data_IF_597187321669
#
_entry.id   IF_597187321669
#
_cell.length_a   1.000
_cell.length_b   1.000
_cell.length_c   1.000
_cell.angle_alpha   90.00
_cell.angle_beta   90.00
_cell.angle_gamma   90.00
#
_symmetry.space_group_name_H-M   'P 1'
#
loop_
_entity.id
_entity.type
_entity.pdbx_description
1 polymer ?
#
# COMPACT_ATOMS: atom_id res chain seq x y z
N UNK A 1 19.88 -10.87 2.35
CA UNK A 1 20.07 -9.96 3.39
C UNK A 1 20.28 -8.65 3.41
N UNK A 2 20.76 -7.90 2.22
CA UNK A 2 20.91 -6.44 2.58
C UNK A 2 19.43 -6.08 2.11
N UNK A 3 18.06 -6.31 1.66
CA UNK A 3 16.87 -5.82 1.83
C UNK A 3 16.55 -5.75 3.15
N UNK A 4 16.80 -6.80 4.14
CA UNK A 4 16.61 -7.41 5.55
C UNK A 4 17.24 -6.55 6.59
N UNK A 5 18.24 -6.00 6.48
CA UNK A 5 18.96 -5.07 6.84
C UNK A 5 18.25 -3.61 6.44
N UNK A 6 18.18 -3.24 5.35
CA UNK A 6 17.58 -2.06 4.75
C UNK A 6 15.72 -1.71 5.58
N UNK A 7 15.46 -3.18 5.53
CA UNK A 7 14.11 -2.88 5.87
C UNK A 7 14.22 -2.57 7.60
N UNK A 8 15.01 -3.26 8.16
CA UNK A 8 14.82 -3.37 9.87
C UNK A 8 15.53 -1.98 9.76
N UNK A 9 16.39 -0.97 9.00
CA UNK A 9 16.84 0.91 9.31
C UNK A 9 15.61 1.21 8.86
N UNK A 10 14.98 0.99 8.16
CA UNK A 10 13.48 1.87 8.21
C UNK A 10 12.48 1.94 8.60
N UNK A 11 12.61 0.66 9.71
CA UNK A 11 12.01 0.54 10.50
C UNK A 11 11.84 1.14 11.58
N UNK A 12 12.89 0.86 11.95
CA UNK A 12 13.71 1.28 13.36
C UNK A 12 14.08 3.33 13.36
N UNK A 13 14.02 3.46 11.81
CA UNK A 13 14.38 5.40 12.33
C UNK A 13 13.13 6.00 11.09
N UNK A 14 12.60 6.60 10.82
CA UNK A 14 11.64 7.31 9.72
C UNK A 14 12.54 8.38 8.87
N UNK A 15 13.90 8.75 9.48
CA UNK A 15 14.60 9.46 8.68
C UNK A 15 15.89 8.31 8.69
N UNK A 16 15.81 7.13 8.57
CA UNK A 16 16.97 6.58 7.83
C UNK A 16 17.32 6.35 6.73
N UNK A 17 16.68 7.13 5.95
CA UNK A 17 16.97 7.55 4.33
C UNK A 17 17.86 8.40 4.12
N UNK A 18 17.87 9.97 5.67
CA UNK A 18 18.82 10.68 5.37
C UNK A 18 20.14 10.81 6.34
N UNK A 19 20.02 9.75 7.17
CA UNK A 19 21.02 9.61 7.91
C UNK A 19 21.97 8.40 7.78
N UNK A 20 21.76 7.23 6.82
CA UNK A 20 22.14 6.61 6.56
C UNK A 20 22.58 6.45 5.31
N UNK A 21 24.25 6.62 5.22
CA UNK A 21 24.61 6.71 3.77
C UNK A 21 24.58 5.64 3.03
N UNK A 22 24.51 3.99 3.49
CA UNK A 22 24.10 3.03 2.69
C UNK A 22 22.84 3.21 1.78
N UNK A 23 21.08 3.33 2.63
CA UNK A 23 20.53 3.69 2.21
C UNK A 23 20.59 4.68 0.75
N UNK A 24 20.90 6.43 1.50
CA UNK A 24 21.27 7.33 0.66
C UNK A 24 21.84 6.88 -0.79
N UNK A 25 22.71 5.70 -0.56
CA UNK A 25 23.62 5.39 -2.16
C UNK A 25 23.13 4.41 -2.44
N UNK A 26 22.00 3.81 -1.90
CA UNK A 26 21.14 2.64 -2.77
C UNK A 26 20.23 3.60 -3.54
N UNK A 27 19.40 4.76 -2.86
CA UNK A 27 18.48 5.25 -3.60
C UNK A 27 18.85 5.82 -5.15
N UNK A 28 20.33 6.22 -4.61
CA UNK A 28 20.73 6.80 -6.15
C UNK A 28 21.36 5.90 -6.98
N UNK A 29 21.63 4.58 -6.58
CA UNK A 29 21.65 3.55 -7.91
C UNK A 29 20.47 2.91 -8.51
N UNK A 30 20.12 3.44 -10.19
CA UNK A 30 19.40 2.55 -10.70
C UNK A 30 19.28 1.06 -10.95
N UNK A 31 20.76 0.52 -11.11
CA UNK A 31 20.43 -0.39 -11.17
C UNK A 31 20.20 -1.52 -9.95
N UNK A 32 20.28 -0.87 -8.78
CA UNK A 32 20.08 -1.31 -7.67
C UNK A 32 18.34 -1.39 -7.80
N UNK A 33 17.72 -0.74 -7.73
CA UNK A 33 15.83 -0.04 -7.82
C UNK A 33 15.51 -1.54 -8.68
N UNK A 34 16.42 -1.50 -10.24
CA UNK A 34 15.46 -2.35 -11.04
C UNK A 34 15.88 -3.65 -11.11
N UNK A 35 17.09 -4.02 -9.77
CA UNK A 35 17.15 -5.54 -9.80
C UNK A 35 15.97 -5.74 -8.51
N UNK A 36 15.64 -5.38 -7.69
CA UNK A 36 14.80 -4.93 -6.63
C UNK A 36 13.27 -5.31 -7.54
N UNK A 37 13.10 -4.82 -8.30
CA UNK A 37 11.61 -4.34 -9.11
C UNK A 37 11.82 -5.93 -9.83
N UNK A 38 12.83 -6.59 -10.07
CA UNK A 38 13.24 -7.68 -11.07
C UNK A 38 12.78 -9.36 -10.18
N UNK A 39 13.49 -8.76 -8.70
CA UNK A 39 13.37 -9.59 -7.60
C UNK A 39 12.01 -9.80 -7.29
N UNK A 40 11.20 -8.36 -7.00
CA UNK A 40 9.60 -8.78 -6.59
C UNK A 40 9.16 -9.22 -7.60
N UNK A 41 8.85 -9.19 -9.29
CA UNK A 41 8.65 -9.72 -10.17
C UNK A 41 8.72 -11.39 -10.90
N UNK A 42 10.31 -11.79 -10.02
CA UNK A 42 10.28 -12.71 -10.30
C UNK A 42 9.84 -14.02 -9.09
N UNK A 43 9.75 -13.22 -7.73
CA UNK A 43 9.24 -14.07 -6.76
C UNK A 43 8.08 -14.66 -6.72
N UNK A 44 8.19 -16.29 -6.88
CA UNK A 44 6.63 -17.03 -6.96
C UNK A 44 6.35 -18.26 -5.96
N UNK A 45 5.20 -18.40 -6.15
CA UNK A 45 4.69 -19.42 -4.97
C UNK A 45 4.72 -20.60 -5.80
N UNK A 46 5.78 -21.86 -5.29
CA UNK A 46 5.55 -22.69 -5.87
C UNK A 46 3.94 -23.76 -5.51
N UNK A 47 3.93 -24.21 -6.97
CA UNK A 47 2.24 -24.81 -6.74
C UNK A 47 2.56 -26.23 -7.34
N UNK A 48 2.20 -27.57 -6.05
CA UNK A 48 2.18 -28.30 -5.83
C UNK A 48 1.46 -29.35 -6.71
N UNK A 49 0.81 -28.57 -7.75
CA UNK A 49 -0.37 -28.91 -8.73
C UNK A 49 -0.27 -28.77 -9.97
N UNK A 50 0.61 -28.47 -10.03
CA UNK A 50 1.80 -28.28 -11.90
C UNK A 50 0.43 -27.13 -12.63
N UNK A 51 0.32 -26.09 -11.91
CA UNK A 51 -0.75 -24.60 -12.42
C UNK A 51 0.32 -23.82 -12.36
N UNK A 52 0.95 -23.44 -13.29
CA UNK A 52 1.84 -21.98 -13.57
C UNK A 52 1.88 -21.19 -12.33
N UNK A 53 2.94 -21.64 -12.35
CA UNK A 53 4.14 -20.34 -10.77
C UNK A 53 3.43 -18.68 -10.76
N UNK A 54 2.70 -18.37 -9.72
CA UNK A 54 1.78 -17.01 -9.40
C UNK A 54 2.84 -16.24 -8.89
N UNK A 55 3.55 -15.02 -9.34
CA UNK A 55 4.00 -14.39 -8.69
C UNK A 55 3.37 -13.55 -7.60
N UNK A 56 3.91 -13.54 -6.50
CA UNK A 56 3.69 -13.79 -4.50
C UNK A 56 2.93 -11.84 -4.60
N UNK A 57 3.71 -10.82 -5.48
CA UNK A 57 3.31 -9.52 -5.72
C UNK A 57 1.81 -9.68 -5.85
N UNK A 58 1.44 -10.50 -7.06
CA UNK A 58 0.23 -10.70 -7.89
C UNK A 58 -0.75 -11.57 -6.88
N UNK A 59 -0.20 -12.50 -6.08
CA UNK A 59 -1.10 -12.97 -4.93
C UNK A 59 -1.68 -11.81 -4.12
N UNK A 60 -1.00 -11.02 -3.58
CA UNK A 60 -1.36 -9.37 -2.95
C UNK A 60 -1.81 -9.06 -3.08
N UNK A 61 -1.63 -8.62 -4.39
CA UNK A 61 -2.66 -7.76 -5.22
C UNK A 61 -4.34 -8.01 -5.35
N UNK A 62 -4.67 -9.63 -5.31
CA UNK A 62 -5.37 -10.32 -5.42
C UNK A 62 -6.08 -10.71 -4.23
N UNK A 63 -5.33 -10.31 -2.89
CA UNK A 63 -5.75 -10.51 -1.33
C UNK A 63 -5.96 -12.09 -1.55
N UNK A 64 -4.73 -12.65 -1.86
CA UNK A 64 -4.72 -14.43 -1.59
C UNK A 64 -3.96 -14.43 -0.80
N UNK A 65 -4.48 -15.20 0.16
CA UNK A 65 -3.42 -15.55 1.50
C UNK A 65 -1.94 -15.79 0.94
N UNK A 66 -1.00 -15.66 1.86
CA UNK A 66 0.65 -16.40 1.59
C UNK A 66 0.46 -16.93 2.90
N UNK A 67 1.59 -17.64 2.75
CA UNK A 67 2.25 -18.50 3.76
C UNK A 67 3.12 -17.19 4.61
N UNK A 68 3.57 -17.35 5.88
CA UNK A 68 4.28 -17.03 7.03
C UNK A 68 6.00 -16.48 6.02
N UNK A 69 6.19 -17.93 5.02
CA UNK A 69 7.17 -17.70 4.53
C UNK A 69 7.72 -16.90 3.30
N UNK A 70 5.98 -16.69 2.52
CA UNK A 70 5.87 -16.13 1.90
C UNK A 70 5.85 -14.70 2.26
N UNK A 71 5.53 -14.21 2.85
CA UNK A 71 5.27 -12.49 3.23
C UNK A 71 6.83 -12.65 3.54
N UNK A 72 7.71 -13.45 4.61
CA UNK A 72 8.69 -12.71 5.04
C UNK A 72 9.90 -12.76 3.74
N UNK A 73 9.67 -13.20 3.02
CA UNK A 73 10.24 -12.88 1.55
C UNK A 73 9.79 -11.83 0.77
N UNK A 74 8.57 -11.17 0.50
CA UNK A 74 7.84 -10.69 -0.22
C UNK A 74 7.96 -8.79 0.08
N UNK A 75 7.36 -9.82 1.54
CA UNK A 75 7.10 -8.11 1.99
C UNK A 75 8.21 -6.96 2.42
N UNK A 76 9.55 -7.76 3.07
CA UNK A 76 10.56 -6.75 3.30
C UNK A 76 11.34 -5.92 1.79
N UNK A 77 11.04 -6.61 0.68
CA UNK A 77 11.53 -6.45 -0.41
C UNK A 77 10.56 -5.33 -1.06
N UNK A 78 9.53 -5.59 -0.94
CA UNK A 78 8.33 -4.64 -1.97
C UNK A 78 8.38 -3.34 -0.80
N UNK A 79 8.52 -3.49 0.51
CA UNK A 79 8.56 -2.34 1.76
C UNK A 79 10.22 -1.26 1.02
N UNK A 80 11.21 -1.66 0.97
CA UNK A 80 12.43 -1.10 1.06
C UNK A 80 12.26 -0.44 -0.39
N UNK A 81 11.63 -1.50 -1.84
CA UNK A 81 11.44 -1.06 -3.21
C UNK A 81 10.99 0.12 -3.17
N UNK A 82 9.24 0.19 -2.14
CA UNK A 82 8.48 1.20 -2.17
C UNK A 82 9.48 2.56 -1.57
N UNK A 83 10.33 2.12 -0.41
CA UNK A 83 10.35 3.27 0.31
C UNK A 83 11.81 4.27 -0.97
N UNK A 84 12.80 3.59 -1.01
CA UNK A 84 13.70 3.86 -2.28
C UNK A 84 13.12 4.54 -3.19
N UNK A 85 12.43 4.06 -4.02
CA UNK A 85 11.62 4.56 -4.91
C UNK A 85 11.14 6.00 -4.60
N UNK A 86 10.20 5.97 -3.67
CA UNK A 86 9.51 7.31 -3.19
C UNK A 86 10.56 8.09 -2.71
N UNK A 87 11.61 7.83 -2.50
CA UNK A 87 12.73 8.99 -1.94
C UNK A 87 13.48 9.72 -3.43
N UNK A 88 13.64 8.40 -4.56
CA UNK A 88 13.95 9.29 -6.22
C UNK A 88 13.19 9.86 -6.14
N UNK A 89 12.01 9.31 -6.32
CA UNK A 89 10.45 10.15 -6.92
C UNK A 89 10.94 11.70 -6.17
N UNK A 90 11.19 12.40 -4.94
CA UNK A 90 11.14 13.56 -4.48
C UNK A 90 12.08 14.03 -5.16
N UNK A 91 13.09 13.39 -5.40
CA UNK A 91 14.76 14.18 -6.48
C UNK A 91 14.48 14.19 -7.91
N UNK A 92 13.43 14.00 -8.27
CA UNK A 92 13.41 14.21 -10.17
C UNK A 92 12.33 14.94 -10.31
N UNK A 93 13.25 15.76 -11.33
CA UNK A 93 11.92 16.64 -12.00
C UNK A 93 11.03 15.86 -12.87
N UNK A 94 10.09 16.22 -13.46
CA UNK A 94 9.38 15.54 -14.48
C UNK A 94 10.34 15.64 -15.81
N UNK A 95 10.91 16.68 -16.03
CA UNK A 95 11.72 16.32 -17.42
C UNK A 95 12.85 14.79 -17.39
N UNK A 96 13.01 14.56 -16.23
CA UNK A 96 13.71 13.65 -15.45
C UNK A 96 13.07 12.25 -15.65
N UNK A 97 11.96 12.42 -15.34
CA UNK A 97 10.72 11.24 -15.01
C UNK A 97 10.68 10.74 -16.44
N UNK A 98 10.48 11.37 -17.21
CA UNK A 98 9.64 11.23 -18.89
C UNK A 98 11.05 11.17 -19.88
N UNK A 99 12.00 11.88 -19.37
CA UNK A 99 13.18 11.27 -20.30
C UNK A 99 13.12 9.57 -19.91
N UNK A 100 13.43 8.71 -21.64
CA UNK A 100 13.39 7.39 -22.10
C UNK A 100 15.06 7.68 -22.33
N UNK A 101 15.89 8.50 -21.80
CA UNK A 101 17.26 8.13 -22.33
C UNK A 101 17.68 6.69 -21.32
N UNK A 102 18.78 6.36 -21.75
CA UNK A 102 19.07 4.77 -21.14
C UNK A 102 19.12 4.23 -20.00
N UNK A 103 18.45 3.74 -19.02
CA UNK A 103 18.32 3.43 -17.92
C UNK A 103 19.51 3.07 -16.72
N UNK A 104 20.51 2.73 -17.19
CA UNK A 104 22.16 2.20 -17.12
C UNK A 104 22.30 3.71 -16.63
N UNK A 105 22.39 4.40 -17.25
CA UNK A 105 23.38 5.92 -16.92
C UNK A 105 22.13 7.11 -16.78
N UNK A 106 21.05 6.71 -16.87
CA UNK A 106 19.89 8.08 -16.53
C UNK A 106 19.76 7.95 -14.86
N UNK A 107 18.87 9.34 -14.13
CA UNK A 107 18.75 9.35 -12.73
C UNK A 107 17.19 8.65 -12.95
N UNK A 108 16.65 8.20 -13.93
CA UNK A 108 15.24 7.36 -14.24
C UNK A 108 15.27 6.32 -14.48
N UNK A 109 15.29 5.16 -13.09
CA UNK A 109 15.73 3.69 -13.31
C UNK A 109 14.60 2.73 -14.30
N UNK A 110 13.92 2.95 -14.45
CA UNK A 110 11.99 2.46 -15.45
C UNK A 110 11.63 3.21 -16.16
N UNK A 111 11.57 2.45 -17.10
CA UNK A 111 10.43 2.80 -18.29
C UNK A 111 9.42 3.14 -17.83
N UNK A 112 8.51 4.13 -18.49
CA UNK A 112 7.77 4.48 -18.18
C UNK A 112 6.25 3.39 -18.40
N UNK A 113 6.28 2.52 -19.16
CA UNK A 113 5.66 1.25 -19.44
C UNK A 113 5.76 0.56 -18.02
N UNK A 114 7.09 0.54 -17.99
CA UNK A 114 7.16 -0.29 -16.34
C UNK A 114 6.48 0.61 -15.14
N UNK A 115 6.55 2.05 -15.51
CA UNK A 115 5.84 2.30 -14.01
C UNK A 115 4.32 2.61 -14.30
N UNK A 116 3.79 2.28 -15.45
CA UNK A 116 2.25 1.98 -15.36
C UNK A 116 1.36 1.07 -14.99
N UNK A 117 2.92 -0.55 -15.05
CA UNK A 117 2.50 -1.58 -14.98
C UNK A 117 2.45 -1.76 -13.20
N UNK A 118 3.32 -1.20 -13.00
CA UNK A 118 4.15 -1.04 -11.26
C UNK A 118 3.22 -0.56 -10.42
N UNK A 119 2.54 0.79 -10.95
CA UNK A 119 1.33 1.80 -10.59
C UNK A 119 0.18 0.87 -10.20
N UNK A 120 -0.10 0.37 -11.46
CA UNK A 120 -1.64 -0.65 -11.21
C UNK A 120 -1.09 -1.82 -10.16
N UNK A 121 -0.27 -2.50 -9.79
CA UNK A 121 0.03 -3.51 -9.07
C UNK A 121 -0.06 -2.75 -7.93
N UNK A 122 0.64 -1.55 -7.66
CA UNK A 122 0.73 -1.37 -6.29
C UNK A 122 -0.61 -0.58 -6.07
N UNK A 123 -1.49 -0.23 -6.66
CA UNK A 123 -2.74 0.37 -6.34
C UNK A 123 -3.59 -0.84 -6.14
N UNK A 124 -3.46 -2.62 -6.99
CA UNK A 124 -3.76 -3.15 -6.23
C UNK A 124 -4.13 -3.88 -5.13
N UNK A 125 -2.67 -3.86 -4.97
CA UNK A 125 -2.11 -3.99 -3.04
C UNK A 125 -2.42 -2.73 -2.38
N UNK A 126 -2.08 -1.61 -2.46
CA UNK A 126 -3.19 -0.99 -1.66
C UNK A 126 -4.24 -0.91 -1.39
N UNK A 127 -5.06 -1.51 -2.04
CA UNK A 127 -6.74 -1.67 -1.76
C UNK A 127 -7.00 -2.77 -0.96
N UNK A 128 -6.38 -4.25 -1.62
CA UNK A 128 -5.99 -5.30 -0.65
C UNK A 128 -5.57 -4.80 1.15
N UNK A 129 -4.45 -3.83 0.86
CA UNK A 129 -4.01 -3.38 2.39
C UNK A 129 -5.22 -2.54 3.39
N UNK A 130 -5.52 -1.50 2.69
CA UNK A 130 -6.88 -0.51 3.06
C UNK A 130 -7.79 -2.13 4.08
N UNK A 131 -8.04 -2.84 2.86
CA UNK A 131 -9.36 -3.65 3.46
C UNK A 131 -8.97 -4.52 4.60
N UNK A 132 -7.25 -5.21 4.37
CA UNK A 132 -6.44 -5.24 5.94
C UNK A 132 -6.15 -4.86 7.31
N UNK A 133 -6.04 -3.32 6.59
CA UNK A 133 -6.37 -2.18 7.96
C UNK A 133 -7.19 -1.96 8.84
N UNK A 134 -8.26 -1.98 7.43
CA UNK A 134 -10.03 -1.60 7.93
C UNK A 134 -10.91 -2.95 8.05
N UNK A 135 -10.89 -3.95 8.89
CA UNK A 135 -12.04 -5.04 7.78
C UNK A 135 -13.60 -4.42 8.66
N UNK A 136 -13.96 -3.74 8.86
CA UNK A 136 -14.89 -3.09 9.02
C UNK A 136 -15.62 -3.16 7.06
N UNK A 137 -15.41 -3.15 6.46
CA UNK A 137 -15.60 -2.39 4.86
C UNK A 137 -16.08 -3.70 4.49
N UNK A 138 -15.21 -5.30 4.48
CA UNK A 138 -16.08 -6.44 3.90
C UNK A 138 -15.86 -7.97 4.57
N UNK A 139 -16.59 -8.56 4.81
CA UNK A 139 -15.87 -10.02 4.94
C UNK A 139 -15.62 -10.78 3.93
N UNK A 140 -14.56 -10.46 3.35
CA UNK A 140 -13.46 -11.24 2.46
C UNK A 140 -12.77 -12.22 3.33
N UNK A 141 -12.46 -12.92 2.36
CA UNK A 141 -11.80 -14.34 2.67
C UNK A 141 -10.43 -14.13 3.19
N UNK A 142 -9.65 -12.75 2.79
CA UNK A 142 -8.83 -12.22 3.14
C UNK A 142 -8.39 -11.16 4.78
N UNK A 143 -9.74 -11.34 5.45
CA UNK A 143 -9.84 -10.90 6.92
C UNK A 143 -9.05 -12.06 7.91
N UNK A 144 -9.39 -13.46 7.38
CA UNK A 144 -8.78 -14.51 7.90
C UNK A 144 -7.02 -14.46 8.19
N UNK A 145 -6.79 -13.17 7.05
CA UNK A 145 -4.93 -13.34 7.03
C UNK A 145 -4.33 -12.57 8.41
N UNK A 146 -5.04 -11.61 8.77
CA UNK A 146 -4.35 -10.82 10.01
C UNK A 146 -5.37 -11.53 11.21
N UNK A 147 -6.50 -12.08 11.09
CA UNK A 147 -7.45 -12.26 12.27
C UNK A 147 -6.59 -13.75 12.77
N UNK A 148 -6.21 -14.92 11.64
CA UNK A 148 -5.57 -16.23 12.18
C UNK A 148 -4.26 -15.82 13.38
N UNK A 149 -3.48 -14.84 12.39
CA UNK A 149 -2.08 -14.38 12.86
C UNK A 149 -2.36 -13.57 14.74
N UNK A 150 -3.35 -12.76 14.97
CA UNK A 150 -4.08 -12.39 16.27
C UNK A 150 -4.53 -12.76 17.13
N UNK A 151 -5.16 -14.25 16.71
CA UNK A 151 -5.88 -14.97 17.45
C UNK A 151 -4.87 -15.75 17.95
N UNK A 152 -3.73 -16.36 17.19
CA UNK A 152 -2.49 -16.78 17.66
C UNK A 152 -1.06 -16.10 18.26
N UNK A 153 -1.63 -14.77 18.84
CA UNK A 153 -0.36 -14.19 19.74
C UNK A 153 0.59 -13.99 18.40
N UNK A 154 0.00 -12.91 17.58
CA UNK A 154 0.88 -12.13 16.68
C UNK A 154 1.81 -11.28 17.54
N UNK A 155 3.26 -11.30 17.02
CA UNK A 155 4.31 -10.08 17.71
C UNK A 155 3.47 -8.97 17.50
N UNK A 156 4.13 -7.31 18.21
CA UNK A 156 3.83 -6.69 17.93
C UNK A 156 4.33 -6.21 16.73
N UNK A 157 5.89 -6.62 16.02
CA UNK A 157 6.61 -6.81 15.18
C UNK A 157 5.97 -6.93 13.92
N UNK A 158 5.06 -7.98 13.67
CA UNK A 158 4.39 -7.85 12.08
C UNK A 158 3.18 -6.86 11.97
N UNK A 159 2.39 -6.38 12.91
CA UNK A 159 1.79 -5.37 12.49
C UNK A 159 2.80 -4.16 12.30
N UNK A 160 3.75 -3.86 12.62
CA UNK A 160 4.71 -2.74 12.88
C UNK A 160 4.93 -3.16 11.25
N UNK A 161 5.78 -4.26 10.71
CA UNK A 161 5.97 -4.77 9.33
C UNK A 161 5.04 -4.23 8.33
N UNK A 162 3.64 -5.24 8.53
CA UNK A 162 2.78 -4.85 7.79
C UNK A 162 1.96 -3.34 7.69
N UNK A 163 2.42 -2.40 8.48
CA UNK A 163 1.98 -0.39 8.57
C UNK A 163 3.20 -0.26 8.14
N UNK A 164 4.51 -0.55 7.90
CA UNK A 164 5.40 0.50 7.46
C UNK A 164 5.07 -0.19 5.75
N UNK A 165 4.48 -1.63 5.43
CA UNK A 165 4.52 -1.57 3.94
C UNK A 165 3.42 -0.99 3.35
N UNK A 166 2.53 -1.08 4.52
CA UNK A 166 0.92 -0.01 4.22
C UNK A 166 1.21 1.39 3.68
N UNK A 167 1.98 2.46 4.67
CA UNK A 167 3.01 3.50 4.37
C UNK A 167 3.29 3.53 3.40
N UNK A 168 4.26 2.89 3.16
CA UNK A 168 5.69 3.03 1.95
C UNK A 168 4.96 2.66 0.45
N UNK A 169 3.89 2.15 0.65
CA UNK A 169 2.70 1.31 -0.94
C UNK A 169 2.42 2.42 -1.15
N UNK A 170 1.45 2.91 0.08
CA UNK A 170 0.20 3.94 0.09
C UNK A 170 0.91 5.71 -0.50
N UNK A 171 2.34 5.43 0.14
CA UNK A 171 3.43 6.93 -0.43
C UNK A 171 3.32 6.95 -1.52
N UNK A 172 4.21 5.88 -1.95
CA UNK A 172 4.41 5.48 -3.02
C UNK A 172 3.71 5.68 -4.82
N UNK A 173 2.28 5.38 -4.33
CA UNK A 173 1.19 5.26 -5.14
C UNK A 173 0.80 6.48 -5.33
N UNK A 174 0.52 7.31 -4.17
CA UNK A 174 0.67 8.81 -4.21
C UNK A 174 1.39 9.78 -4.87
N UNK A 175 2.52 9.59 -5.29
CA UNK A 175 3.46 10.28 -5.88
C UNK A 175 3.73 9.80 -7.31
N UNK A 176 3.24 8.82 -7.82
CA UNK A 176 2.70 8.51 -9.15
C UNK A 176 1.73 9.08 -9.36
N UNK A 177 0.65 9.06 -8.61
CA UNK A 177 -0.73 9.49 -9.04
C UNK A 177 -0.41 11.09 -8.92
N UNK A 178 0.28 11.69 -8.24
CA UNK A 178 0.22 12.97 -8.09
C UNK A 178 0.90 13.59 -10.16
N UNK A 179 2.07 12.90 -10.27
CA UNK A 179 2.73 13.25 -11.59
C UNK A 179 1.60 12.54 -12.76
N UNK A 180 1.13 11.59 -12.72
CA UNK A 180 0.34 11.61 -13.32
C UNK A 180 -0.97 12.70 -13.59
N UNK A 181 -1.21 13.27 -12.81
CA UNK A 181 -2.35 14.47 -12.79
C UNK A 181 -1.46 15.59 -13.53
N UNK A 182 -0.48 15.57 -12.97
CA UNK A 182 0.56 16.90 -13.84
C UNK A 182 0.68 16.88 -15.29
N UNK A 183 1.09 15.66 -15.54
CA UNK A 183 1.42 14.91 -17.13
C UNK A 183 0.82 13.40 -17.43
N UNK A 184 -0.45 13.06 -17.96
CA UNK A 184 -0.94 11.47 -17.85
C UNK A 184 0.38 11.22 -18.10
N UNK A 185 0.74 9.73 -17.91
CA UNK A 185 0.66 8.64 -18.80
C UNK A 185 0.42 7.14 -18.28
N UNK A 186 -0.70 7.19 -17.58
CA UNK A 186 -1.33 6.20 -17.63
C UNK A 186 -2.63 6.39 -18.34
N UNK A 187 -3.17 5.14 -18.74
CA UNK A 187 -4.57 5.08 -19.58
C UNK A 187 -5.68 5.74 -18.67
N UNK A 188 -6.16 5.83 -19.40
CA UNK A 188 -7.92 6.33 -18.66
C UNK A 188 -8.60 5.71 -18.29
N UNK A 189 -8.57 5.79 -16.71
CA UNK A 189 -9.59 4.58 -15.62
C UNK A 189 -8.48 4.04 -14.75
N UNK A 190 -7.25 3.78 -14.92
CA UNK A 190 -5.93 3.40 -14.07
C UNK A 190 -6.54 3.61 -12.66
N UNK A 191 -6.82 4.87 -12.18
CA UNK A 191 -6.58 5.17 -10.88
C UNK A 191 -8.40 5.33 -10.30
N UNK A 192 -8.64 4.66 -10.91
CA UNK A 192 -10.63 4.76 -10.67
C UNK A 192 -10.71 3.37 -10.48
N UNK A 193 -10.66 2.40 -9.32
CA UNK A 193 -11.14 0.85 -9.44
C UNK A 193 -12.75 1.07 -9.00
N UNK A 194 -13.57 0.13 -9.86
CA UNK A 194 -14.43 -0.33 -9.76
C UNK A 194 -15.00 -1.19 -8.39
N UNK A 195 -14.05 -1.92 -7.87
CA UNK A 195 -13.86 -2.12 -6.97
C UNK A 195 -14.71 -1.31 -5.56
N UNK A 196 -14.57 -0.12 -5.50
CA UNK A 196 -15.48 0.45 -4.46
C UNK A 196 -16.12 1.13 -5.45
N UNK A 197 -17.62 1.04 -5.04
CA UNK A 197 -19.11 2.06 -5.18
C UNK A 197 -18.86 2.60 -4.05
N UNK A 198 -18.47 4.18 -4.17
CA UNK A 198 -19.32 5.07 -2.87
C UNK A 198 -20.62 5.32 -3.21
N UNK A 199 -21.50 5.04 -2.61
CA UNK A 199 -23.21 6.08 -3.15
C UNK A 199 -22.24 7.50 -3.61
N UNK A 200 -22.44 7.88 -4.35
CA UNK A 200 -22.11 9.55 -4.32
C UNK A 200 -23.12 10.08 -3.55
N UNK A 201 -22.82 10.98 -3.52
CA UNK A 201 -23.10 12.54 -3.04
C UNK A 201 -24.64 12.53 -2.77
N UNK A 202 -25.54 12.23 -1.74
CA UNK A 202 -26.40 12.81 -1.54
C UNK A 202 -26.21 13.04 -0.37
N UNK A 203 -26.18 15.17 -1.07
CA UNK A 203 -26.60 16.58 0.37
C UNK A 203 -26.53 16.41 1.43
N UNK A 204 -25.33 16.14 2.67
CA UNK A 204 -25.71 16.69 3.73
C UNK A 204 -24.61 17.12 4.49
N UNK A 205 -24.13 17.91 5.23
CA UNK A 205 -23.12 18.35 5.73
C UNK A 205 -22.59 17.59 6.79
N UNK A 206 -22.44 16.45 6.83
CA UNK A 206 -22.16 15.51 7.82
C UNK A 206 -20.63 15.79 8.57
N UNK A 207 -20.71 16.70 9.86
CA UNK A 207 -19.20 17.39 10.28
C UNK A 207 -18.41 15.81 10.98
N UNK A 208 -17.41 15.47 10.23
CA UNK A 208 -16.30 14.49 10.27
C UNK A 208 -15.34 14.91 11.52
N UNK A 209 -15.79 15.78 12.04
CA UNK A 209 -14.09 16.88 12.63
C UNK A 209 -14.53 15.93 14.31
N UNK A 210 -15.65 14.95 14.73
CA UNK A 210 -15.51 14.22 16.14
C UNK A 210 -14.72 12.94 16.37
N UNK A 211 -14.74 12.36 15.64
CA UNK A 211 -14.06 10.45 15.18
C UNK A 211 -12.80 10.60 15.75
N UNK A 212 -11.85 12.08 15.78
CA UNK A 212 -10.36 11.87 15.77
C UNK A 212 -9.82 11.04 16.31
N UNK A 213 -9.65 10.49 17.79
CA UNK A 213 -9.40 10.04 18.51
C UNK A 213 -9.37 7.83 18.63
N UNK A 214 -10.53 7.42 17.84
CA UNK A 214 -10.18 6.38 18.50
C UNK A 214 -9.58 5.14 17.43
N UNK A 215 -9.33 5.33 16.07
CA UNK A 215 -9.16 3.95 15.23
C UNK A 215 -7.70 4.18 15.02
N UNK A 216 -6.50 3.03 15.33
CA UNK A 216 -5.41 3.01 14.80
C UNK A 216 -5.40 1.67 13.46
N UNK A 217 -4.85 1.75 12.48
CA UNK A 217 -5.01 0.49 11.52
C UNK A 217 -4.15 -0.48 12.18
N UNK A 218 -4.89 -1.69 11.97
CA UNK A 218 -4.51 -2.95 12.02
C UNK A 218 -4.67 -3.47 13.56
N UNK A 219 -5.86 -2.67 14.22
CA UNK A 219 -5.96 -3.09 15.45
C UNK A 219 -7.50 -3.35 15.75
N UNK A 220 -7.99 -4.77 16.37
CA UNK A 220 -9.26 -5.09 16.99
C UNK A 220 -10.06 -4.36 17.53
N UNK A 221 -11.43 -4.00 17.06
CA UNK A 221 -11.70 -3.26 17.42
C UNK A 221 -13.30 -3.69 18.92
N UNK A 222 -13.00 -3.02 19.84
CA UNK A 222 -13.40 -2.88 21.45
C UNK A 222 -14.88 -3.19 21.01
N UNK A 223 -15.76 -4.67 21.52
CA UNK A 223 -17.36 -3.92 21.08
C UNK A 223 -17.86 -3.03 21.68
N UNK A 224 -18.59 -2.47 20.77
CA UNK A 224 -19.81 -1.33 21.53
C UNK A 224 -20.48 -1.54 22.56
N UNK A 225 -21.12 -0.59 23.83
CA UNK A 225 -21.71 -1.18 24.49
C UNK A 225 -23.61 -0.68 23.74
N UNK A 226 -24.22 -1.33 24.56
CA UNK A 226 -25.69 -1.25 24.26
C UNK A 226 -26.19 0.33 24.11
N UNK A 227 -25.71 1.09 25.22
CA UNK A 227 -26.45 2.30 24.96
C UNK A 227 -25.38 3.06 23.56
N UNK A 228 -24.78 3.27 23.43
CA UNK A 228 -24.11 3.18 22.25
C UNK A 228 -24.80 3.20 20.67
N UNK A 229 -25.69 2.03 20.68
CA UNK A 229 -26.41 1.59 20.02
C UNK A 229 -27.83 2.28 19.57
N UNK A 230 -28.52 2.64 20.70
CA UNK A 230 -29.53 3.53 20.96
C UNK A 230 -29.38 4.75 20.31
N UNK A 231 -28.19 5.83 20.68
CA UNK A 231 -28.02 6.91 19.98
C UNK A 231 -27.91 7.22 18.77
N UNK A 232 -26.95 5.98 18.16
CA UNK A 232 -26.94 5.74 16.46
C UNK A 232 -28.31 5.60 16.03
N UNK A 233 -29.31 5.37 15.93
CA UNK A 233 -30.01 4.92 15.10
C UNK A 233 -30.78 6.08 13.90
N UNK A 234 -30.63 7.61 14.73
CA UNK A 234 -31.14 8.80 13.99
C UNK A 234 -30.13 8.92 12.48
N UNK A 235 -29.19 8.38 12.56
CA UNK A 235 -28.00 8.92 11.33
C UNK A 235 -28.46 8.21 10.04
N UNK A 236 -29.39 8.29 9.09
CA UNK A 236 -29.20 7.53 7.64
C UNK A 236 -28.12 7.48 7.13
N UNK A 237 -27.08 7.33 7.61
CA UNK A 237 -26.03 6.73 6.71
C UNK A 237 -25.46 5.15 7.63
N UNK A 238 -25.30 3.96 6.67
CA UNK A 238 -24.81 3.09 7.46
C UNK A 238 -23.53 3.11 7.99
N UNK A 239 -23.40 3.18 9.38
CA UNK A 239 -21.77 3.41 9.67
C UNK A 239 -20.84 3.14 9.30
N UNK A 240 -20.91 2.20 8.91
CA UNK A 240 -20.36 1.33 7.61
C UNK A 240 -20.14 2.48 6.47
N UNK A 241 -20.68 3.10 5.55
CA UNK A 241 -20.68 4.03 4.47
C UNK A 241 -19.79 5.55 5.21
N UNK A 242 -20.12 6.04 6.31
CA UNK A 242 -19.86 7.37 7.07
C UNK A 242 -18.38 6.80 7.22
N UNK A 243 -18.02 5.82 8.03
CA UNK A 243 -16.61 5.48 8.44
C UNK A 243 -15.71 4.99 7.31
N UNK A 244 -16.08 4.48 6.23
CA UNK A 244 -15.76 4.16 4.60
C UNK A 244 -15.31 5.39 4.13
N UNK A 245 -16.22 6.59 4.17
CA UNK A 245 -15.87 7.68 3.75
C UNK A 245 -14.87 8.29 4.76
N UNK A 246 -15.06 8.51 5.68
CA UNK A 246 -13.81 8.95 6.77
C UNK A 246 -12.61 8.47 6.27
N UNK A 247 -12.40 7.51 6.57
CA UNK A 247 -11.38 6.60 6.05
C UNK A 247 -10.25 6.86 5.13
N UNK A 248 -11.53 7.00 3.92
CA UNK A 248 -10.96 7.36 2.89
C UNK A 248 -10.49 8.97 2.13
N UNK A 249 -11.41 9.57 3.17
CA UNK A 249 -11.13 11.19 3.28
C UNK A 249 -9.47 11.74 4.16
N UNK A 250 -9.42 10.84 5.09
CA UNK A 250 -8.49 10.87 6.27
C UNK A 250 -7.09 10.29 5.80
N UNK A 251 -7.18 9.30 4.68
CA UNK A 251 -5.72 8.93 4.60
C UNK A 251 -5.52 9.37 3.07
N UNK A 252 -3.77 9.77 2.62
CA UNK A 252 -3.34 9.96 1.33
C UNK A 252 -3.86 9.14 0.37
N UNK A 253 -4.84 8.04 1.04
CA UNK A 253 -4.99 7.08 -0.53
C UNK A 253 -6.35 7.98 -0.82
N UNK A 254 -6.94 9.19 -0.64
CA UNK A 254 -7.85 10.16 -1.47
C UNK A 254 -7.88 9.93 -2.80
N UNK A 255 -6.75 9.93 -3.56
CA UNK A 255 -6.36 9.41 -4.78
C UNK A 255 -7.01 8.24 -5.55
N UNK A 256 -7.82 7.17 -5.02
CA UNK A 256 -8.59 6.11 -5.09
C UNK A 256 -9.32 6.40 -5.19
N UNK A 257 -10.05 7.44 -5.56
CA UNK A 257 -11.67 7.81 -4.95
C UNK A 257 -12.11 8.58 -6.10
N UNK A 258 -11.41 8.88 -6.99
CA UNK A 258 -11.34 9.58 -8.13
C UNK A 258 -11.22 9.35 -9.23
#
# INVERSE_FOLDING_TARGET
>A
DLCIIAHHLLLSDRLALHKCRLLCTLVFKPCYLQQLLVHIKSEKQFSLFGSSDTSLILLLAKGVHLTPSESQRIVPVLDVFCSLFSHLLVTLDDSEFYNESDPVNGAMPLKLSEVVELASTLRDVCLVLVELAYPDTRPSTSFNFIKARTSTGSSEEDTRIWMHLFKSTVNLVSQLHTRDTRRPFCQSGLWVTGRIALPLERNGQVSLRRQGRLQRPFRAIRPLTRNEIEEEGNSMLSTREVRTLAILSRNPSRFLLH
#
